data_IF_012439160812
#
_entry.id   IF_012439160812
#
_cell.length_a   1.000
_cell.length_b   1.000
_cell.length_c   1.000
_cell.angle_alpha   90.00
_cell.angle_beta   90.00
_cell.angle_gamma   90.00
#
_symmetry.space_group_name_H-M   'P 1'
#
loop_
_entity.id
_entity.type
_entity.pdbx_description
1 polymer ?
#
# COMPACT_ATOMS: atom_id res chain seq x y z
N UNK A 1 -73.41 10.72 -24.83
CA UNK A 1 -72.78 10.04 -23.04
C UNK A 1 -71.10 9.82 -23.66
N UNK A 2 -70.36 9.59 -23.53
CA UNK A 2 -69.00 9.61 -23.48
C UNK A 2 -68.17 9.89 -22.08
N UNK A 3 -67.83 9.33 -21.31
CA UNK A 3 -67.31 9.54 -20.24
C UNK A 3 -65.90 9.18 -20.25
N UNK A 4 -65.49 10.57 -19.89
CA UNK A 4 -63.69 10.72 -20.06
C UNK A 4 -62.98 10.40 -18.44
N UNK A 5 -62.33 8.98 -18.64
CA UNK A 5 -61.62 8.42 -17.49
C UNK A 5 -60.52 8.82 -17.54
N UNK A 6 -60.09 10.02 -16.44
CA UNK A 6 -58.70 10.77 -15.94
C UNK A 6 -58.11 9.91 -15.10
N UNK A 7 -57.07 9.25 -15.89
CA UNK A 7 -55.65 8.69 -14.60
C UNK A 7 -55.30 9.33 -13.59
N UNK A 8 -55.01 9.20 -12.57
CA UNK A 8 -54.29 10.59 -11.80
C UNK A 8 -53.09 9.68 -11.45
N UNK A 9 -51.71 10.04 -12.42
CA UNK A 9 -50.51 9.00 -11.83
C UNK A 9 -50.21 9.68 -10.41
N UNK A 10 -49.93 8.65 -9.57
CA UNK A 10 -49.56 9.57 -8.14
C UNK A 10 -47.85 9.01 -7.94
N UNK A 11 -47.18 10.12 -8.42
CA UNK A 11 -45.92 10.21 -8.20
C UNK A 11 -45.36 9.69 -6.88
N UNK A 12 -44.62 8.72 -6.12
CA UNK A 12 -44.33 8.46 -5.17
C UNK A 12 -42.56 8.59 -5.06
N UNK A 13 -42.52 9.89 -4.70
CA UNK A 13 -41.01 10.36 -4.47
C UNK A 13 -40.22 9.46 -3.17
N UNK A 14 -39.62 8.49 -3.67
CA UNK A 14 -39.00 7.89 -2.86
C UNK A 14 -37.69 8.48 -2.31
N UNK A 15 -37.24 9.35 -1.23
CA UNK A 15 -36.35 9.55 -0.87
C UNK A 15 -35.17 8.67 -0.41
N UNK A 16 -34.13 8.72 -1.33
CA UNK A 16 -32.93 7.88 -1.34
C UNK A 16 -32.21 8.66 0.18
N UNK A 17 -32.47 7.67 0.91
CA UNK A 17 -31.05 7.74 1.88
C UNK A 17 -30.03 7.06 1.59
N UNK A 18 -28.92 7.56 1.25
CA UNK A 18 -27.74 7.68 1.24
C UNK A 18 -27.33 7.88 2.91
N UNK A 19 -27.04 6.18 2.99
CA UNK A 19 -26.17 5.78 4.26
C UNK A 19 -24.89 6.23 3.26
N UNK A 20 -24.36 7.05 4.39
CA UNK A 20 -22.91 6.94 4.15
C UNK A 20 -22.24 5.87 4.78
N UNK A 21 -22.26 4.63 4.25
CA UNK A 21 -21.20 3.88 5.30
C UNK A 21 -19.97 3.88 5.23
N UNK A 22 -19.31 4.07 5.66
CA UNK A 22 -18.23 4.75 6.14
C UNK A 22 -17.43 2.98 6.33
N UNK A 23 -16.73 2.53 5.22
CA UNK A 23 -16.29 0.95 5.58
C UNK A 23 -14.60 1.25 6.55
N UNK A 24 -15.03 1.81 7.94
CA UNK A 24 -14.00 2.19 8.49
C UNK A 24 -14.45 0.56 9.75
N UNK A 25 -13.20 -0.34 10.15
CA UNK A 25 -13.83 -1.61 10.56
C UNK A 25 -13.78 -1.54 12.43
N UNK A 26 -13.52 -0.15 12.46
CA UNK A 26 -13.71 0.45 13.76
C UNK A 26 -14.77 1.50 13.58
N UNK A 27 -15.87 1.76 14.49
CA UNK A 27 -17.32 1.93 14.68
C UNK A 27 -16.98 3.49 15.20
N UNK A 28 -17.70 4.05 14.08
CA UNK A 28 -17.76 5.46 14.84
C UNK A 28 -18.77 5.52 15.65
N UNK A 29 -18.31 6.01 16.75
CA UNK A 29 -19.54 6.21 18.39
C UNK A 29 -19.97 7.70 18.33
N UNK A 30 -21.21 7.93 18.48
CA UNK A 30 -21.36 9.46 18.65
C UNK A 30 -22.55 9.58 19.81
N UNK A 31 -22.83 10.50 20.55
CA UNK A 31 -24.07 11.12 21.66
C UNK A 31 -25.02 10.44 21.29
N UNK A 32 -25.16 10.28 19.54
CA UNK A 32 -26.71 9.44 19.53
C UNK A 32 -26.87 8.26 19.01
N UNK A 33 -25.69 7.45 18.47
CA UNK A 33 -26.09 6.07 18.16
C UNK A 33 -24.94 4.85 19.84
N UNK A 34 -24.02 6.18 20.76
CA UNK A 34 -23.30 5.38 21.59
C UNK A 34 -24.11 3.93 22.01
N UNK A 35 -25.26 4.47 22.78
CA UNK A 35 -26.18 4.03 24.08
C UNK A 35 -26.91 2.98 22.78
N UNK A 36 -27.18 3.03 21.71
CA UNK A 36 -27.67 2.13 20.42
C UNK A 36 -26.46 1.14 19.72
N UNK A 37 -25.36 1.29 20.53
CA UNK A 37 -24.28 0.11 19.94
C UNK A 37 -23.72 -0.46 21.08
N UNK A 38 -23.65 0.31 22.23
CA UNK A 38 -22.57 -0.09 23.30
C UNK A 38 -23.41 -0.32 24.51
N UNK A 39 -23.21 -1.86 25.00
CA UNK A 39 -24.20 -1.89 26.15
C UNK A 39 -25.06 -2.78 25.91
N UNK A 40 -25.17 -3.50 24.70
CA UNK A 40 -26.61 -3.84 23.99
C UNK A 40 -26.09 -5.90 24.01
N UNK A 41 -26.23 -6.29 22.78
CA UNK A 41 -26.38 -7.88 22.66
C UNK A 41 -24.94 -7.96 22.20
N UNK A 42 -23.98 -7.60 22.46
CA UNK A 42 -22.36 -7.38 22.05
C UNK A 42 -21.32 -6.73 23.06
N UNK A 43 -20.76 -7.45 23.33
CA UNK A 43 -19.29 -6.29 24.14
C UNK A 43 -18.76 -5.60 23.26
N UNK A 44 -18.33 -4.18 23.84
CA UNK A 44 -17.62 -2.98 23.14
C UNK A 44 -15.91 -2.91 23.79
N UNK A 45 -15.30 -2.52 23.01
CA UNK A 45 -13.85 -1.81 23.51
C UNK A 45 -14.02 -0.45 22.70
N UNK A 46 -13.88 0.71 23.22
CA UNK A 46 -14.36 1.73 22.93
C UNK A 46 -12.92 2.51 23.10
N UNK A 47 -12.49 3.44 22.00
CA UNK A 47 -11.39 4.70 22.03
C UNK A 47 -11.91 5.97 22.45
N UNK A 48 -11.50 7.23 23.04
CA UNK A 48 -12.16 8.37 23.42
C UNK A 48 -10.93 8.96 23.37
N UNK A 49 -11.01 9.54 22.24
CA UNK A 49 -10.13 10.42 21.29
C UNK A 49 -10.18 11.90 21.54
N UNK A 50 -8.99 12.69 20.92
CA UNK A 50 -8.96 13.68 20.48
C UNK A 50 -8.28 14.20 19.20
N UNK A 51 -8.83 14.97 17.76
CA UNK A 51 -7.93 14.37 17.11
C UNK A 51 -6.92 15.06 16.71
N UNK A 52 -6.18 16.27 17.96
CA UNK A 52 -4.99 16.76 17.86
C UNK A 52 -4.12 16.03 19.09
N UNK A 53 -4.69 15.12 19.54
CA UNK A 53 -3.69 14.13 20.64
C UNK A 53 -2.81 13.34 19.40
N UNK A 54 -1.37 14.00 19.58
CA UNK A 54 -0.08 12.78 19.48
C UNK A 54 -0.39 11.21 19.94
N UNK A 55 -0.47 11.12 20.98
CA UNK A 55 -0.75 9.53 21.30
C UNK A 55 -1.99 9.23 20.96
N UNK A 56 -3.28 9.85 20.39
CA UNK A 56 -4.24 9.26 19.68
C UNK A 56 -3.72 8.76 18.48
N UNK A 57 -2.98 9.96 17.52
CA UNK A 57 -2.38 9.25 16.46
C UNK A 57 -1.25 8.39 15.91
N UNK A 58 -0.92 8.08 17.42
CA UNK A 58 0.22 6.85 17.40
C UNK A 58 -0.80 5.63 17.66
N UNK A 59 -1.63 5.63 18.28
CA UNK A 59 -2.65 4.66 18.40
C UNK A 59 -3.46 4.20 17.46
N UNK A 60 -4.00 5.09 16.63
CA UNK A 60 -4.90 5.34 15.44
C UNK A 60 -4.61 3.62 14.38
N UNK A 61 -3.55 3.49 13.94
CA UNK A 61 -2.78 2.17 13.48
C UNK A 61 -3.49 0.69 14.12
N UNK A 62 -2.59 0.76 14.99
CA UNK A 62 -3.15 -0.20 15.99
C UNK A 62 -4.40 -0.77 16.09
N UNK A 63 -5.07 0.54 16.35
CA UNK A 63 -6.74 0.41 16.53
C UNK A 63 -7.91 -0.03 15.40
N UNK A 64 -7.04 0.63 14.64
CA UNK A 64 -7.44 0.18 13.24
C UNK A 64 -7.23 -1.17 12.62
N UNK A 65 -6.19 -1.76 13.00
CA UNK A 65 -5.67 -3.38 12.95
C UNK A 65 -6.43 -4.72 14.19
N UNK A 66 -6.87 -3.81 15.08
CA UNK A 66 -7.51 -4.22 15.95
C UNK A 66 -9.37 -4.50 15.26
N UNK A 67 -9.54 -3.34 14.96
CA UNK A 67 -11.10 -3.67 14.32
C UNK A 67 -11.15 -4.69 13.09
N UNK A 68 -10.01 -4.38 12.33
CA UNK A 68 -10.13 -4.90 10.94
C UNK A 68 -10.28 -6.26 11.50
N UNK A 69 -8.90 -6.82 12.35
CA UNK A 69 -9.54 -8.37 12.98
C UNK A 69 -10.47 -8.76 13.64
N UNK A 70 -11.25 -8.05 14.12
CA UNK A 70 -12.66 -8.01 14.87
C UNK A 70 -13.56 -7.99 14.14
N UNK A 71 -13.69 -7.67 12.60
CA UNK A 71 -14.67 -7.81 11.83
C UNK A 71 -15.63 -8.53 11.92
N UNK A 72 -15.27 -9.70 12.01
CA UNK A 72 -15.77 -11.22 11.87
C UNK A 72 -16.68 -11.67 13.48
N UNK A 73 -16.07 -11.21 14.38
CA UNK A 73 -16.51 -11.56 16.10
C UNK A 73 -17.69 -10.72 15.93
N UNK A 74 -18.91 -11.20 15.71
CA UNK A 74 -20.49 -10.42 15.91
C UNK A 74 -20.24 -10.06 17.29
N UNK A 75 -19.89 -11.11 18.39
CA UNK A 75 -20.17 -10.91 19.68
C UNK A 75 -19.13 -9.63 20.65
N UNK A 76 -17.98 -8.79 19.49
CA UNK A 76 -17.48 -7.80 19.92
C UNK A 76 -17.72 -6.32 18.85
N UNK A 77 -17.86 -5.74 19.83
CA UNK A 77 -17.51 -4.30 18.91
C UNK A 77 -16.47 -3.47 18.93
N UNK A 78 -15.39 -2.92 17.60
CA UNK A 78 -14.34 -1.93 18.31
C UNK A 78 -15.06 -0.09 17.50
N UNK A 79 -14.64 0.42 18.63
CA UNK A 79 -15.36 1.57 18.04
C UNK A 79 -14.78 2.72 18.77
N UNK A 80 -14.78 3.76 18.54
CA UNK A 80 -13.80 5.28 18.63
C UNK A 80 -14.99 6.58 19.14
N UNK A 81 -14.73 7.33 19.72
CA UNK A 81 -15.19 8.30 20.04
C UNK A 81 -14.53 9.67 19.70
N UNK A 82 -14.82 10.86 19.06
CA UNK A 82 -14.19 11.62 19.00
C UNK A 82 -14.56 13.08 20.32
N UNK A 83 -14.21 13.18 21.48
CA UNK A 83 -14.29 13.93 22.52
C UNK A 83 -14.68 15.33 21.95
N UNK A 84 -14.23 15.66 21.26
CA UNK A 84 -14.06 17.21 20.58
C UNK A 84 -15.24 17.60 20.06
N UNK A 85 -15.59 16.72 19.55
CA UNK A 85 -17.13 17.03 18.91
C UNK A 85 -18.55 16.17 19.74
N UNK A 86 -18.37 15.09 20.88
CA UNK A 86 -19.02 14.47 21.35
C UNK A 86 -18.85 14.34 22.92
N UNK A 87 -18.84 15.53 23.40
CA UNK A 87 -18.45 15.73 24.57
C UNK A 87 -18.68 15.17 26.04
N UNK A 88 -20.57 15.51 25.45
CA UNK A 88 -21.27 14.40 26.40
C UNK A 88 -21.31 13.21 27.15
N UNK A 89 -21.10 12.25 25.92
CA UNK A 89 -20.52 10.60 26.15
C UNK A 89 -19.24 10.60 26.74
N UNK A 90 -18.22 11.72 26.67
CA UNK A 90 -16.89 11.54 26.97
C UNK A 90 -17.05 11.66 28.35
N UNK A 91 -17.91 13.11 28.87
CA UNK A 91 -18.20 13.71 30.27
C UNK A 91 -19.06 12.10 31.20
N UNK A 92 -19.78 11.70 30.17
CA UNK A 92 -20.71 10.48 30.99
C UNK A 92 -19.58 9.43 31.71
N UNK A 93 -18.91 8.96 31.04
CA UNK A 93 -17.88 7.99 30.86
C UNK A 93 -16.76 8.18 31.81
N UNK A 94 -16.35 9.62 32.20
CA UNK A 94 -15.11 10.22 32.93
C UNK A 94 -14.29 10.25 32.37
N UNK A 95 -14.16 10.45 31.15
CA UNK A 95 -12.91 10.42 30.23
C UNK A 95 -12.28 12.28 30.56
N UNK A 96 -11.07 11.96 31.26
CA UNK A 96 -10.19 13.10 31.62
C UNK A 96 -9.06 13.34 31.16
N UNK A 97 -8.50 12.26 29.59
CA UNK A 97 -7.63 12.39 28.93
C UNK A 97 -7.29 11.35 28.18
N UNK A 98 -6.52 11.87 26.96
CA UNK A 98 -6.84 11.06 25.78
C UNK A 98 -5.53 9.95 25.37
N UNK A 99 -5.15 8.90 24.65
CA UNK A 99 -6.60 7.97 24.72
C UNK A 99 -6.88 7.44 25.80
N UNK A 100 -8.21 7.35 25.89
CA UNK A 100 -9.08 6.52 27.17
C UNK A 100 -9.55 5.28 26.52
N UNK A 101 -9.15 3.96 27.14
CA UNK A 101 -9.96 2.90 26.44
C UNK A 101 -10.52 2.44 27.66
N UNK A 102 -11.79 1.64 27.09
CA UNK A 102 -13.01 1.21 28.12
C UNK A 102 -13.41 0.03 27.75
N UNK A 103 -13.67 -1.28 28.26
CA UNK A 103 -14.33 -2.06 27.79
C UNK A 103 -15.97 -2.03 28.15
N UNK A 104 -16.69 -1.98 28.01
CA UNK A 104 -18.02 -2.81 27.85
C UNK A 104 -18.49 -4.27 27.69
N UNK A 105 -19.06 -5.03 29.01
CA UNK A 105 -19.60 -5.87 28.80
C UNK A 105 -21.01 -5.68 27.83
N UNK A 106 -20.79 -7.02 27.24
CA UNK A 106 -22.58 -7.34 26.91
C UNK A 106 -23.85 -7.09 28.00
N UNK A 107 -24.43 -6.40 27.22
CA UNK A 107 -25.77 -5.63 27.91
C UNK A 107 -25.50 -4.96 28.96
N UNK A 108 -24.07 -4.37 29.51
CA UNK A 108 -23.76 -3.38 30.39
C UNK A 108 -23.01 -2.04 29.88
N UNK A 109 -24.10 -1.00 30.32
CA UNK A 109 -23.01 0.24 30.31
C UNK A 109 -22.29 0.68 30.62
N UNK A 110 -21.44 -0.01 32.28
CA UNK A 110 -20.73 0.02 33.05
C UNK A 110 -19.42 -0.23 32.78
N UNK A 111 -17.87 0.30 32.36
CA UNK A 111 -17.23 -0.20 31.82
C UNK A 111 -15.81 -0.27 32.53
N UNK A 112 -15.31 -1.18 32.08
CA UNK A 112 -13.47 -1.40 32.85
C UNK A 112 -12.84 -0.55 32.22
N UNK A 113 -12.10 0.58 32.60
CA UNK A 113 -11.20 0.76 31.56
C UNK A 113 -10.18 -0.07 32.06
N UNK A 114 -9.00 -0.18 30.16
CA UNK A 114 -8.37 -1.17 29.78
C UNK A 114 -6.47 -0.26 30.68
N UNK A 115 -5.74 -0.57 30.93
CA UNK A 115 -4.56 0.45 31.55
C UNK A 115 -3.16 -0.35 30.64
N UNK A 116 -3.62 -1.81 30.06
CA UNK A 116 -2.25 -2.18 29.15
C UNK A 116 -1.60 -1.66 28.09
N UNK A 117 -0.54 -2.40 27.60
CA UNK A 117 0.13 -1.83 26.49
C UNK A 117 -0.80 -1.40 25.06
N UNK A 118 -0.74 -0.36 24.12
CA UNK A 118 -1.47 0.09 23.24
C UNK A 118 -0.96 -0.43 22.05
N UNK A 119 -0.81 -1.84 21.84
CA UNK A 119 -0.96 -2.51 20.44
C UNK A 119 -1.57 -3.47 20.25
N UNK A 120 -1.68 -3.57 19.12
CA UNK A 120 -3.21 -4.42 18.46
C UNK A 120 -3.13 -5.48 19.42
N UNK A 121 -1.94 -6.36 19.39
CA UNK A 121 -1.83 -7.38 20.43
C UNK A 121 -2.40 -7.85 21.63
N UNK A 122 -1.37 -6.88 22.25
CA UNK A 122 -1.92 -6.75 23.90
C UNK A 122 -3.45 -6.24 23.64
N UNK A 123 -4.09 -5.52 23.13
CA UNK A 123 -5.59 -5.18 22.92
C UNK A 123 -6.45 -6.15 22.62
N UNK A 124 -5.97 -7.28 21.33
CA UNK A 124 -6.38 -8.34 20.73
C UNK A 124 -6.93 -9.25 22.58
N UNK A 125 -5.43 -9.45 23.19
CA UNK A 125 -5.50 -10.36 24.07
C UNK A 125 -6.43 -10.04 25.22
N UNK A 126 -6.31 -9.08 25.72
CA UNK A 126 -7.63 -8.30 26.53
C UNK A 126 -9.18 -8.61 26.08
N UNK A 127 -9.00 -8.05 24.55
CA UNK A 127 -10.43 -7.98 24.23
C UNK A 127 -11.20 -9.49 24.04
N UNK A 128 -10.37 -10.46 23.55
CA UNK A 128 -10.21 -12.12 23.65
C UNK A 128 -10.43 -12.74 25.37
N UNK A 129 -9.88 -12.36 26.41
CA UNK A 129 -10.28 -12.69 27.33
C UNK A 129 -11.20 -12.11 27.98
N UNK A 130 -11.84 -11.10 27.77
CA UNK A 130 -12.98 -10.46 28.20
C UNK A 130 -14.24 -10.57 27.77
N UNK A 131 -14.13 -10.97 26.03
CA UNK A 131 -15.26 -10.75 25.40
C UNK A 131 -15.75 -12.55 25.41
N UNK A 132 -14.62 -13.00 25.61
CA UNK A 132 -15.06 -14.66 25.50
C UNK A 132 -14.95 -15.00 23.97
N UNK A 133 -13.80 -14.61 23.40
CA UNK A 133 -13.34 -14.80 21.89
C UNK A 133 -12.28 -15.02 21.62
N UNK A 134 -11.65 -15.95 20.62
CA UNK A 134 -10.21 -16.49 20.39
C UNK A 134 -9.74 -15.58 18.41
N UNK A 135 -10.37 -14.42 18.83
CA UNK A 135 -9.40 -13.29 17.05
C UNK A 135 -8.15 -13.34 17.34
N UNK A 136 -7.67 -14.06 16.58
CA UNK A 136 -6.46 -13.65 16.34
C UNK A 136 -5.98 -12.57 15.66
N UNK A 137 -5.28 -11.07 15.40
CA UNK A 137 -4.81 -10.26 14.97
C UNK A 137 -4.71 -10.46 13.24
N UNK A 138 -5.38 -10.14 12.59
CA UNK A 138 -4.92 -10.39 11.15
C UNK A 138 -3.87 -9.56 10.85
N UNK A 139 -3.01 -10.43 10.90
CA UNK A 139 -1.70 -10.06 10.54
C UNK A 139 -1.90 -9.02 9.02
N UNK A 140 -1.51 -7.72 9.22
CA UNK A 140 -1.91 -6.89 8.18
C UNK A 140 -0.62 -7.52 6.99
N UNK A 141 -1.34 -8.11 5.94
CA UNK A 141 -0.99 -8.79 4.73
C UNK A 141 0.58 -8.66 4.50
N UNK A 142 1.20 -9.24 5.04
CA UNK A 142 2.71 -8.37 4.77
C UNK A 142 3.36 -8.78 3.95
N UNK A 143 3.97 -7.83 2.96
CA UNK A 143 4.67 -7.61 1.63
C UNK A 143 6.43 -8.65 1.48
N UNK A 144 6.41 -8.51 3.32
CA UNK A 144 7.97 -9.19 3.50
C UNK A 144 7.90 -10.66 3.05
N UNK A 145 8.52 -11.58 2.70
CA UNK A 145 8.34 -12.29 2.33
C UNK A 145 9.21 -12.95 3.54
N UNK A 146 8.61 -13.98 4.30
CA UNK A 146 9.12 -14.45 5.89
C UNK A 146 10.46 -15.89 5.14
N UNK A 147 11.22 -15.58 5.51
CA UNK A 147 11.91 -17.08 5.26
C UNK A 147 12.75 -18.29 5.91
N UNK A 148 12.85 -19.67 5.83
CA UNK A 148 12.81 -20.67 6.21
C UNK A 148 14.18 -21.03 5.90
N UNK A 149 14.63 -22.33 6.41
CA UNK A 149 15.09 -23.67 5.67
C UNK A 149 14.80 -24.01 4.34
N UNK A 150 13.56 -24.18 4.93
CA UNK A 150 12.63 -24.61 2.97
C UNK A 150 12.24 -23.70 2.23
N UNK A 151 12.63 -22.58 1.72
CA UNK A 151 12.48 -21.85 1.21
C UNK A 151 13.30 -20.77 0.56
N UNK A 152 14.11 -21.02 1.70
CA UNK A 152 15.79 -19.53 1.32
C UNK A 152 16.16 -19.50 0.04
N UNK A 153 16.15 -20.73 -0.35
CA UNK A 153 16.81 -21.28 -1.91
C UNK A 153 15.85 -21.19 -2.99
N UNK A 154 14.80 -21.55 -3.12
CA UNK A 154 14.16 -21.06 -3.90
C UNK A 154 13.53 -19.54 -4.36
N UNK A 155 13.27 -18.15 -3.12
CA UNK A 155 13.42 -17.38 -2.89
C UNK A 155 14.54 -16.30 -3.26
N UNK A 156 15.59 -16.88 -2.41
CA UNK A 156 16.97 -15.94 -2.69
C UNK A 156 18.04 -16.35 -3.47
N UNK A 157 17.88 -17.58 -4.04
CA UNK A 157 19.20 -18.08 -5.23
C UNK A 157 18.22 -18.50 -6.07
N UNK A 158 17.40 -17.51 -7.03
CA UNK A 158 16.43 -17.48 -8.17
C UNK A 158 17.38 -16.38 -8.86
N UNK A 159 17.84 -17.24 -9.50
CA UNK A 159 18.49 -16.11 -10.28
C UNK A 159 18.11 -14.75 -11.38
N UNK A 160 16.52 -14.95 -11.44
CA UNK A 160 15.56 -14.26 -11.71
C UNK A 160 14.98 -12.99 -11.41
N UNK A 161 15.55 -13.25 -9.49
CA UNK A 161 15.03 -12.29 -8.93
C UNK A 161 16.55 -11.05 -8.14
N UNK A 162 15.98 -9.87 -8.47
CA UNK A 162 16.60 -9.08 -6.88
C UNK A 162 16.18 -9.06 -5.24
N UNK A 163 17.11 -10.00 -4.67
CA UNK A 163 16.42 -10.15 -3.05
C UNK A 163 17.16 -9.32 -2.02
N UNK A 164 16.71 -8.37 -1.50
CA UNK A 164 16.79 -7.93 0.33
C UNK A 164 16.27 -8.50 0.92
N UNK A 165 17.35 -9.41 1.68
CA UNK A 165 17.31 -10.10 3.08
C UNK A 165 17.72 -9.43 4.29
N UNK A 166 16.51 -8.69 5.14
CA UNK A 166 16.79 -8.73 6.66
C UNK A 166 16.89 -10.05 7.30
N UNK A 167 18.13 -9.90 7.74
CA UNK A 167 18.92 -10.94 9.30
C UNK A 167 18.37 -10.56 10.12
N UNK A 168 17.16 -10.86 11.00
CA UNK A 168 16.98 -10.70 12.33
C UNK A 168 17.04 -11.38 13.76
N UNK A 169 16.95 -10.86 14.98
CA UNK A 169 16.09 -11.50 15.91
C UNK A 169 15.59 -11.07 16.44
N UNK A 170 14.34 -12.26 16.94
CA UNK A 170 12.72 -11.63 17.64
C UNK A 170 13.25 -10.42 18.80
N UNK A 171 14.12 -10.97 19.63
CA UNK A 171 14.62 -10.14 20.99
C UNK A 171 15.06 -8.95 20.75
N UNK A 172 15.51 -8.43 19.41
CA UNK A 172 16.44 -7.05 19.24
C UNK A 172 15.50 -6.17 18.78
N UNK A 173 15.63 -5.25 19.95
CA UNK A 173 15.26 -3.69 19.69
C UNK A 173 15.39 -2.95 18.42
N UNK A 174 16.94 -2.95 17.83
CA UNK A 174 16.74 -2.22 16.57
C UNK A 174 15.39 -2.97 15.34
N UNK A 175 15.65 -4.45 15.17
CA UNK A 175 14.74 -4.86 14.64
C UNK A 175 13.49 -4.84 14.61
N UNK A 176 13.00 -4.59 16.16
CA UNK A 176 11.64 -4.55 15.52
C UNK A 176 11.09 -2.48 15.60
N UNK A 177 12.04 -1.93 15.71
CA UNK A 177 12.49 -0.24 15.17
C UNK A 177 12.17 -0.26 13.16
N UNK A 178 12.65 -1.18 12.89
CA UNK A 178 13.48 -1.39 11.19
C UNK A 178 11.83 -2.43 10.77
N UNK A 179 11.62 -3.11 11.31
CA UNK A 179 9.94 -3.66 10.94
C UNK A 179 8.81 -3.20 10.41
N UNK A 180 8.76 -1.88 10.55
CA UNK A 180 7.69 -1.29 10.19
C UNK A 180 8.08 -0.06 8.89
N UNK A 181 9.35 -0.16 8.71
CA UNK A 181 9.85 0.91 7.69
C UNK A 181 10.11 -0.51 6.54
N UNK A 182 10.70 -1.83 6.68
CA UNK A 182 10.95 -2.85 5.85
C UNK A 182 9.69 -3.32 5.02
N UNK A 183 8.54 -3.24 6.31
CA UNK A 183 7.39 -3.34 5.58
C UNK A 183 6.47 -2.14 4.69
N UNK A 184 7.15 -1.23 4.46
CA UNK A 184 6.76 -0.38 3.67
C UNK A 184 7.94 -0.26 2.29
N UNK A 185 8.63 -0.70 2.76
CA UNK A 185 9.59 -0.73 1.30
C UNK A 185 9.32 -2.08 0.71
N UNK A 186 8.77 -3.01 1.55
CA UNK A 186 8.25 -4.47 0.78
C UNK A 186 6.87 -4.00 -0.04
N UNK A 187 5.71 -2.82 0.26
CA UNK A 187 4.97 -2.88 0.18
C UNK A 187 5.21 -1.67 -1.12
N UNK A 188 6.44 -0.83 -1.04
CA UNK A 188 6.51 -0.37 -2.39
C UNK A 188 6.72 -0.69 -3.76
N UNK A 189 7.49 -2.32 -2.91
CA UNK A 189 8.03 -2.83 -4.48
C UNK A 189 7.30 -3.90 -5.02
N UNK A 190 6.16 -4.22 -4.19
CA UNK A 190 5.32 -5.31 -4.29
C UNK A 190 4.87 -5.72 -5.92
N UNK A 191 4.71 -4.65 -6.47
CA UNK A 191 4.29 -4.78 -7.54
C UNK A 191 5.38 -5.26 -8.94
N UNK A 192 6.57 -4.95 -8.55
CA UNK A 192 8.01 -5.22 -9.01
C UNK A 192 8.43 -6.85 -9.06
N UNK A 193 7.67 -7.78 -10.01
CA UNK A 193 8.14 -8.96 -10.11
C UNK A 193 9.23 -9.62 -9.49
N UNK A 194 10.61 -8.54 -10.26
CA UNK A 194 11.68 -9.53 -10.49
C UNK A 194 12.07 -8.95 -8.70
N UNK A 195 11.71 -8.02 -7.86
CA UNK A 195 12.16 -7.89 -6.65
C UNK A 195 11.61 -8.28 -5.40
N UNK A 196 12.43 -8.82 -4.61
CA UNK A 196 11.62 -9.41 -3.09
C UNK A 196 12.19 -8.62 -2.34
N UNK A 197 11.44 -8.20 -1.43
CA UNK A 197 12.03 -8.17 -0.23
C UNK A 197 11.60 -8.97 1.15
N UNK A 198 12.84 -9.48 1.65
CA UNK A 198 12.51 -11.00 2.66
C UNK A 198 13.12 -10.47 4.02
N UNK A 199 13.15 -11.42 4.83
CA UNK A 199 13.39 -11.61 6.10
C UNK A 199 13.95 -13.18 6.97
N UNK A 200 14.67 -13.37 7.57
CA UNK A 200 15.29 -14.54 8.29
C UNK A 200 15.28 -14.22 9.61
N UNK A 201 14.69 -15.28 10.50
CA UNK A 201 14.92 -14.98 11.83
C UNK A 201 16.21 -15.59 12.05
N UNK A 202 17.32 -15.78 12.10
CA UNK A 202 18.88 -16.13 12.44
C UNK A 202 19.09 -16.39 13.50
N UNK A 203 18.48 -15.89 14.37
CA UNK A 203 18.60 -16.51 15.93
C UNK A 203 17.84 -18.29 15.85
N UNK A 204 17.07 -18.29 14.88
CA UNK A 204 16.22 -19.58 14.26
C UNK A 204 17.37 -20.62 13.64
N UNK A 205 17.13 -19.82 12.47
CA UNK A 205 18.36 -20.61 11.37
C UNK A 205 19.89 -20.52 11.51
N UNK A 206 20.39 -20.36 12.51
CA UNK A 206 21.27 -20.51 12.52
C UNK A 206 22.89 -20.86 11.71
N UNK A 207 22.07 -21.46 10.77
CA UNK A 207 23.67 -22.43 10.17
C UNK A 207 23.14 -21.54 8.65
N UNK A 208 22.33 -21.11 8.32
CA UNK A 208 21.95 -20.00 7.18
C UNK A 208 22.51 -18.66 7.93
N UNK A 209 22.46 -18.45 9.21
CA UNK A 209 23.17 -17.29 10.02
C UNK A 209 24.83 -16.70 9.52
N UNK A 210 25.30 -18.40 9.72
CA UNK A 210 26.89 -18.64 9.59
C UNK A 210 27.10 -18.90 8.58
N UNK A 211 26.74 -19.70 7.63
CA UNK A 211 26.69 -19.62 6.14
C UNK A 211 26.79 -18.46 5.55
N UNK A 212 26.11 -17.34 5.90
CA UNK A 212 26.15 -15.65 5.52
C UNK A 212 27.25 -14.73 6.23
N UNK A 213 27.37 -15.32 7.25
CA UNK A 213 28.45 -14.46 8.12
C UNK A 213 27.66 -13.28 9.18
N UNK A 214 26.49 -13.59 9.19
CA UNK A 214 25.71 -12.85 10.30
C UNK A 214 26.34 -13.10 11.84
N UNK A 215 26.67 -11.92 12.17
CA UNK A 215 27.22 -11.66 13.77
C UNK A 215 26.85 -10.42 14.48
N UNK A 216 25.62 -10.37 13.70
CA UNK A 216 24.94 -8.80 14.62
C UNK A 216 23.69 -8.73 13.78
N UNK A 217 22.49 -8.05 14.52
CA UNK A 217 21.11 -7.51 14.14
C UNK A 217 20.77 -6.31 14.20
N UNK A 218 20.20 -5.26 13.44
CA UNK A 218 19.84 -6.52 12.25
C UNK A 218 20.92 -6.51 10.97
N UNK A 219 21.26 -7.48 10.29
CA UNK A 219 22.21 -7.65 9.03
C UNK A 219 21.17 -7.61 7.83
N UNK A 220 21.31 -6.56 6.78
CA UNK A 220 20.61 -6.62 5.67
C UNK A 220 21.79 -7.35 4.37
N UNK A 221 21.34 -8.10 3.75
CA UNK A 221 22.19 -8.66 2.61
C UNK A 221 21.70 -8.48 0.99
N UNK A 222 21.71 -8.20 0.33
CA UNK A 222 21.41 -7.83 -1.11
C UNK A 222 22.03 -8.92 -1.80
N UNK A 223 20.73 -9.67 -2.57
CA UNK A 223 21.31 -11.17 -3.43
C UNK A 223 21.15 -10.82 -5.31
N UNK A 224 21.89 -10.01 -5.71
CA UNK A 224 21.14 -9.16 -7.12
C UNK A 224 21.31 -10.61 -8.31
N UNK A 225 20.15 -10.30 -9.13
CA UNK A 225 19.87 -11.03 -10.24
C UNK A 225 21.38 -11.56 -11.03
N UNK A 226 21.16 -12.64 -11.13
CA UNK A 226 22.12 -13.54 -11.75
C UNK A 226 23.55 -13.54 -10.97
N UNK A 227 23.54 -12.86 -9.70
CA UNK A 227 24.76 -12.81 -8.90
C UNK A 227 24.44 -13.35 -7.33
N UNK A 228 24.43 -14.79 -6.75
CA UNK A 228 23.94 -14.85 -5.35
C UNK A 228 24.74 -14.88 -4.28
N UNK A 229 25.81 -14.44 -4.55
CA UNK A 229 26.68 -14.35 -3.40
C UNK A 229 26.48 -13.84 -2.06
N UNK A 230 25.53 -12.78 -2.40
CA UNK A 230 25.14 -12.14 -1.53
C UNK A 230 26.26 -10.96 -1.06
N UNK A 231 25.51 -9.66 -0.92
CA UNK A 231 26.28 -8.29 -0.96
C UNK A 231 25.69 -7.91 0.26
N UNK A 232 26.48 -7.33 1.44
CA UNK A 232 26.20 -6.69 2.44
C UNK A 232 25.57 -4.84 2.53
N UNK A 233 24.34 -4.83 2.68
CA UNK A 233 23.40 -3.22 2.37
C UNK A 233 24.22 -2.35 3.74
N UNK A 234 25.04 -1.53 3.95
CA UNK A 234 25.35 -0.55 4.59
C UNK A 234 24.81 1.05 4.45
N UNK A 235 23.92 0.80 3.69
CA UNK A 235 22.93 2.49 3.25
C UNK A 235 22.25 2.20 4.95
N UNK A 236 21.61 3.77 4.48
CA UNK A 236 20.65 4.39 5.91
C UNK A 236 19.42 3.36 5.68
N UNK A 237 18.48 3.65 7.07
CA UNK A 237 17.52 2.49 7.26
C UNK A 237 16.28 3.28 6.95
N UNK A 238 16.02 4.29 6.30
CA UNK A 238 15.00 4.83 5.90
C UNK A 238 14.23 4.66 4.80
N UNK A 239 12.78 5.16 4.71
CA UNK A 239 12.09 4.39 3.88
C UNK A 239 13.22 4.63 2.15
N UNK A 240 13.44 5.83 2.39
CA UNK A 240 13.98 6.57 1.49
C UNK A 240 15.32 6.18 1.24
N UNK A 241 16.19 5.77 1.81
CA UNK A 241 17.26 4.97 1.39
C UNK A 241 17.07 4.01 0.95
N UNK A 242 16.18 2.56 1.26
CA UNK A 242 15.83 1.41 0.91
C UNK A 242 15.66 1.63 -0.78
N UNK A 243 14.58 2.72 -0.85
CA UNK A 243 13.97 2.44 -2.28
C UNK A 243 15.15 3.09 -3.22
N UNK A 244 15.83 4.27 -3.15
CA UNK A 244 16.68 4.75 -3.56
C UNK A 244 17.86 3.51 -3.86
N UNK A 245 18.02 2.64 -2.80
CA UNK A 245 18.88 1.49 -3.19
C UNK A 245 18.25 0.19 -4.03
N UNK A 246 17.09 0.30 -3.91
CA UNK A 246 16.47 -1.02 -4.40
C UNK A 246 16.21 -0.78 -5.61
N UNK A 247 16.34 0.94 -6.20
CA UNK A 247 15.82 1.42 -7.70
C UNK A 247 17.39 1.45 -8.15
N UNK A 248 18.40 1.83 -7.66
CA UNK A 248 19.42 1.77 -8.42
C UNK A 248 19.69 0.49 -8.59
N UNK A 249 19.47 -0.66 -7.70
CA UNK A 249 20.43 -1.95 -8.02
C UNK A 249 19.59 -3.05 -9.16
N UNK A 250 18.49 -2.85 -9.22
CA UNK A 250 17.09 -3.78 -9.60
C UNK A 250 16.94 -2.81 -10.89
N UNK A 251 17.13 -1.34 -11.24
CA UNK A 251 16.57 -0.83 -12.44
C UNK A 251 14.99 -0.30 -12.30
N UNK A 252 14.38 -0.31 -10.96
CA UNK A 252 13.11 0.22 -10.78
C UNK A 252 13.20 1.76 -10.77
N UNK A 253 11.65 1.90 -10.46
CA UNK A 253 11.80 3.45 -10.13
C UNK A 253 10.47 3.95 -9.68
N UNK A 254 10.43 3.86 -8.18
CA UNK A 254 9.25 3.64 -7.61
C UNK A 254 9.76 5.10 -6.47
N UNK A 255 8.57 6.00 -5.45
CA UNK A 255 8.66 6.77 -4.40
C UNK A 255 8.15 5.67 -3.16
N UNK A 256 8.43 5.79 -1.63
CA UNK A 256 8.26 5.94 -0.74
C UNK A 256 6.78 5.28 -0.64
N UNK A 257 6.54 5.57 -1.56
CA UNK A 257 4.98 5.52 -1.37
C UNK A 257 4.38 4.09 -2.40
N UNK A 258 5.79 3.57 -3.23
CA UNK A 258 5.20 2.88 -4.60
C UNK A 258 4.90 2.94 -5.57
N UNK A 259 4.37 4.27 -5.54
CA UNK A 259 3.98 5.12 -7.32
C UNK A 259 5.04 4.55 -7.98
N UNK A 260 5.49 4.94 -9.03
CA UNK A 260 6.48 4.80 -9.96
C UNK A 260 6.05 6.76 -10.55
N UNK A 261 7.87 6.77 -10.01
CA UNK A 261 8.52 8.20 -10.51
C UNK A 261 8.15 8.27 -12.21
N UNK A 262 8.67 9.69 -12.69
CA UNK A 262 9.00 10.13 -13.90
C UNK A 262 9.88 9.31 -14.55
N UNK A 263 11.24 8.70 -14.06
CA UNK A 263 11.47 7.74 -15.04
C UNK A 263 11.59 6.26 -15.00
N UNK A 264 10.16 6.11 -14.77
CA UNK A 264 9.82 4.44 -14.76
C UNK A 264 9.26 4.88 -16.19
N UNK A 265 9.86 3.87 -17.10
CA UNK A 265 9.86 3.30 -18.57
C UNK A 265 10.92 4.06 -19.36
N UNK A 266 11.78 5.41 -18.83
CA UNK A 266 12.33 5.77 -19.68
C UNK A 266 13.47 4.57 -19.99
N UNK A 267 13.95 4.99 -21.40
CA UNK A 267 14.97 4.21 -21.91
C UNK A 267 16.16 5.03 -22.69
N UNK A 268 17.24 5.29 -22.18
CA UNK A 268 18.06 6.85 -22.48
C UNK A 268 18.59 6.46 -23.89
N UNK A 269 18.61 5.51 -24.45
CA UNK A 269 19.19 4.88 -25.76
C UNK A 269 17.70 5.78 -26.59
N UNK A 270 16.59 4.70 -26.79
CA UNK A 270 15.47 5.25 -27.20
C UNK A 270 14.68 6.50 -27.05
N UNK A 271 15.42 7.21 -26.14
CA UNK A 271 14.72 8.91 -25.64
C UNK A 271 15.71 9.64 -27.18
N UNK A 272 16.79 9.20 -27.05
CA UNK A 272 17.49 9.96 -28.14
C UNK A 272 16.91 9.98 -29.41
N UNK A 273 16.47 8.28 -29.67
CA UNK A 273 15.92 8.31 -31.37
C UNK A 273 14.58 9.33 -31.30
N UNK A 274 13.51 9.61 -30.01
CA UNK A 274 12.55 9.71 -30.27
C UNK A 274 12.70 11.22 -30.38
N UNK A 275 13.59 11.88 -29.54
CA UNK A 275 14.16 13.30 -30.11
C UNK A 275 14.33 13.44 -31.37
N UNK A 276 14.93 12.97 -32.20
CA UNK A 276 15.17 12.99 -33.95
C UNK A 276 14.06 12.29 -34.20
N UNK A 277 13.06 11.83 -33.93
CA UNK A 277 12.25 11.11 -34.26
C UNK A 277 10.91 12.58 -34.04
N UNK A 278 10.72 13.47 -33.52
CA UNK A 278 9.73 14.33 -32.92
C UNK A 278 10.22 15.87 -33.86
N UNK A 279 11.53 15.77 -34.42
CA UNK A 279 11.74 17.00 -35.29
C UNK A 279 12.07 16.33 -36.92
N UNK A 280 12.30 15.52 -36.80
CA UNK A 280 12.14 14.74 -38.23
C UNK A 280 10.77 15.89 -39.16
N UNK A 281 10.44 15.55 -40.53
CA UNK A 281 9.55 15.92 -41.25
C UNK A 281 9.17 14.39 -41.54
N UNK A 282 7.50 14.19 -42.17
CA UNK A 282 6.94 13.33 -42.31
C UNK A 282 7.71 11.69 -42.71
N UNK A 283 8.43 12.21 -43.52
CA UNK A 283 9.22 11.46 -44.78
C UNK A 283 10.48 10.48 -43.78
N UNK A 284 11.38 11.47 -43.17
CA UNK A 284 11.99 11.20 -42.23
C UNK A 284 11.66 10.68 -41.20
N UNK A 285 10.66 10.85 -40.75
CA UNK A 285 9.96 9.78 -39.71
C UNK A 285 9.95 8.30 -39.70
N UNK A 286 9.80 8.03 -41.09
CA UNK A 286 9.67 6.53 -41.19
C UNK A 286 10.97 5.76 -41.04
N UNK A 287 11.88 6.67 -41.46
CA UNK A 287 13.46 5.61 -41.01
C UNK A 287 13.88 5.97 -40.00
N UNK A 288 13.56 7.43 -39.13
CA UNK A 288 13.78 7.04 -37.53
C UNK A 288 13.61 5.92 -36.70
N UNK A 289 11.92 5.60 -37.40
CA UNK A 289 11.01 4.64 -36.78
C UNK A 289 11.18 3.24 -37.19
N UNK A 290 12.45 2.59 -38.09
CA UNK A 290 12.87 1.84 -38.50
C UNK A 290 13.76 1.29 -37.19
N UNK A 291 14.57 2.51 -37.18
CA UNK A 291 16.18 2.24 -36.57
C UNK A 291 15.53 2.37 -34.81
N UNK A 292 14.35 2.60 -34.63
CA UNK A 292 13.84 2.76 -32.86
C UNK A 292 13.11 0.99 -32.83
N UNK A 293 12.64 0.54 -34.42
CA UNK A 293 12.59 -0.81 -33.93
C UNK A 293 13.83 -2.13 -34.14
N UNK A 294 14.70 -1.66 -34.64
CA UNK A 294 16.41 -2.67 -34.51
C UNK A 294 16.59 -2.24 -33.25
N UNK A 295 16.72 -1.08 -32.29
CA UNK A 295 17.14 -0.94 -31.08
C UNK A 295 16.13 -1.23 -30.16
N UNK A 296 14.80 -1.56 -30.67
CA UNK A 296 13.90 -2.50 -29.21
C UNK A 296 14.35 -3.78 -29.16
N UNK A 297 14.48 -4.34 -30.47
CA UNK A 297 14.72 -5.78 -30.78
C UNK A 297 16.45 -6.27 -30.14
N UNK A 298 17.42 -5.39 -29.93
CA UNK A 298 18.33 -5.66 -29.17
C UNK A 298 17.87 -5.39 -27.60
N UNK A 299 16.85 -4.75 -27.15
CA UNK A 299 16.50 -4.23 -25.55
C UNK A 299 16.32 -6.11 -25.05
N UNK A 300 16.56 -6.19 -23.43
CA UNK A 300 16.25 -7.22 -22.77
C UNK A 300 15.74 -6.76 -21.39
N UNK A 301 14.83 -7.71 -20.89
CA UNK A 301 13.71 -7.38 -19.81
C UNK A 301 13.22 -6.31 -19.57
N UNK A 302 12.87 -5.40 -18.68
CA UNK A 302 11.80 -4.41 -18.61
C UNK A 302 11.84 -3.24 -19.95
N UNK A 303 13.64 -3.27 -20.06
CA UNK A 303 13.79 -2.42 -21.44
C UNK A 303 13.39 -3.32 -22.47
N UNK A 304 12.81 -4.04 -23.30
CA UNK A 304 12.19 -4.33 -23.85
C UNK A 304 10.79 -4.02 -24.14
N UNK A 305 10.05 -4.60 -22.94
CA UNK A 305 8.72 -4.05 -22.57
C UNK A 305 8.49 -2.84 -22.28
N UNK A 306 9.07 -1.88 -22.07
CA UNK A 306 8.84 -0.46 -22.71
C UNK A 306 9.46 -0.34 -24.32
N UNK A 307 10.03 -0.22 -24.67
CA UNK A 307 10.15 -0.54 -26.10
C UNK A 307 9.11 -0.53 -26.58
N UNK A 308 8.28 -1.64 -26.64
CA UNK A 308 6.59 -1.80 -27.39
C UNK A 308 5.99 -0.96 -27.34
N UNK A 309 5.99 0.28 -26.33
CA UNK A 309 5.11 1.09 -25.46
C UNK A 309 5.67 2.66 -26.38
N UNK A 310 7.24 2.60 -26.61
CA UNK A 310 7.58 4.02 -27.70
C UNK A 310 7.36 3.38 -29.12
N UNK A 311 7.62 1.85 -29.69
CA UNK A 311 6.75 1.43 -31.34
C UNK A 311 5.33 2.00 -31.09
N UNK A 312 4.76 1.55 -29.95
CA UNK A 312 3.67 2.12 -30.05
C UNK A 312 3.14 3.47 -30.41
N UNK A 313 3.85 4.11 -29.85
CA UNK A 313 3.46 5.93 -29.50
C UNK A 313 4.19 6.34 -30.73
N UNK A 314 5.26 6.25 -31.16
CA UNK A 314 6.38 6.79 -32.89
C UNK A 314 4.98 6.39 -34.19
N UNK A 315 4.22 4.83 -33.97
CA UNK A 315 3.51 4.53 -34.72
C UNK A 315 2.31 5.19 -34.82
N UNK A 316 1.64 5.54 -33.24
CA UNK A 316 0.38 6.47 -33.03
C UNK A 316 0.62 7.82 -33.86
N UNK A 317 1.97 8.26 -33.46
CA UNK A 317 2.24 9.91 -34.02
C UNK A 317 2.63 9.89 -35.34
N UNK A 318 2.63 8.58 -36.30
CA UNK A 318 2.20 8.63 -37.92
C UNK A 318 1.64 8.68 -38.49
N UNK A 319 0.14 7.67 -37.54
CA UNK A 319 -0.79 7.35 -37.90
C UNK A 319 -2.36 8.62 -37.71
N UNK A 320 -1.94 8.95 -36.88
CA UNK A 320 -2.76 10.30 -36.19
C UNK A 320 -2.19 11.33 -35.77
N UNK A 321 -1.03 11.59 -36.20
CA UNK A 321 -0.41 13.35 -36.41
C UNK A 321 0.37 14.14 -35.07
N UNK A 322 1.18 14.72 -35.21
CA UNK A 322 2.08 15.34 -33.89
C UNK A 322 1.18 15.26 -32.63
N UNK A 323 -0.08 15.79 -32.89
CA UNK A 323 -0.80 16.50 -31.41
C UNK A 323 -1.31 14.90 -30.86
N UNK A 324 -0.84 13.55 -30.96
CA UNK A 324 -1.04 12.27 -30.37
C UNK A 324 -0.76 12.52 -29.14
N UNK A 325 0.50 12.35 -29.27
CA UNK A 325 1.24 12.20 -27.77
C UNK A 325 0.22 13.01 -26.34
N UNK A 326 0.17 14.11 -27.06
CA UNK A 326 -0.56 15.43 -25.84
C UNK A 326 -1.89 14.86 -25.72
N UNK A 327 -2.25 14.70 -26.84
CA UNK A 327 -3.84 14.30 -26.40
C UNK A 327 -3.93 13.03 -25.37
N UNK A 328 -2.96 12.03 -25.80
CA UNK A 328 -2.96 10.62 -24.91
C UNK A 328 -2.62 10.84 -23.67
N UNK A 329 -1.71 11.93 -23.10
CA UNK A 329 -1.10 12.07 -22.09
C UNK A 329 -2.27 12.91 -20.96
N UNK A 330 -3.32 13.54 -21.78
CA UNK A 330 -4.35 14.02 -20.78
C UNK A 330 -5.66 13.24 -20.71
N UNK A 331 -5.69 12.14 -21.68
CA UNK A 331 -6.29 11.64 -21.21
C UNK A 331 -6.10 10.24 -20.40
N UNK A 332 -4.60 9.90 -20.21
CA UNK A 332 -3.60 9.48 -18.69
C UNK A 332 -4.47 9.76 -18.19
N UNK A 333 -3.86 11.08 -17.65
CA UNK A 333 -4.40 12.32 -16.49
C UNK A 333 -5.30 11.96 -16.19
N UNK A 334 -6.59 12.20 -16.86
CA UNK A 334 -7.90 12.26 -16.22
C UNK A 334 -8.48 10.94 -15.99
N UNK A 335 -7.92 9.58 -16.52
CA UNK A 335 -7.89 8.38 -15.90
C UNK A 335 -7.44 8.12 -14.13
N UNK A 336 -5.91 8.54 -14.06
CA UNK A 336 -5.29 8.61 -13.01
C UNK A 336 -5.99 9.08 -11.73
N UNK A 337 -6.88 10.00 -12.12
CA UNK A 337 -7.93 11.23 -11.20
C UNK A 337 -8.96 10.09 -10.96
N UNK A 338 -8.96 9.27 -11.50
CA UNK A 338 -9.95 8.40 -11.07
C UNK A 338 -9.78 6.43 -10.28
N UNK A 339 -10.98 6.48 -9.33
CA UNK A 339 -10.24 5.20 -8.52
C UNK A 339 -10.20 4.05 -9.09
N UNK A 340 -8.97 3.52 -9.48
CA UNK A 340 -8.30 2.66 -10.44
C UNK A 340 -7.24 1.65 -9.33
N UNK A 341 -6.38 0.35 -9.80
CA UNK A 341 -5.71 -0.40 -9.39
C UNK A 341 -4.86 -0.37 -8.98
N UNK A 342 -4.19 -0.03 -8.07
CA UNK A 342 -2.37 0.16 -8.49
C UNK A 342 -1.61 -0.26 -9.61
N UNK A 343 -1.87 -1.69 -9.59
CA UNK A 343 -1.36 -2.14 -11.28
C UNK A 343 -2.07 -1.33 -12.34
N UNK A 344 -2.83 -0.88 -12.53
CA UNK A 344 -3.63 0.14 -13.63
C UNK A 344 -2.93 1.61 -13.97
N UNK A 345 -2.97 1.86 -12.28
CA UNK A 345 -1.91 3.51 -12.08
C UNK A 345 -0.56 3.18 -12.61
N UNK A 346 0.26 2.32 -12.47
CA UNK A 346 1.78 1.66 -12.53
C UNK A 346 1.28 2.02 -14.53
N UNK A 347 0.37 0.69 -15.44
CA UNK A 347 0.41 0.99 -16.58
C UNK A 347 0.24 2.05 -17.11
N UNK A 348 -0.33 2.92 -16.44
CA UNK A 348 -1.20 4.29 -16.91
C UNK A 348 -0.02 5.60 -16.89
N UNK A 349 0.97 5.16 -15.66
CA UNK A 349 2.06 6.47 -15.46
C UNK A 349 3.05 5.97 -15.97
N UNK A 350 3.31 4.76 -16.78
CA UNK A 350 4.59 4.39 -17.66
C UNK A 350 4.03 4.91 -18.67
N UNK A 351 2.99 4.42 -19.62
CA UNK A 351 2.96 5.01 -20.36
C UNK A 351 2.65 6.72 -20.66
N UNK A 352 2.08 7.48 -19.71
CA UNK A 352 2.42 9.02 -19.17
C UNK A 352 3.80 8.98 -20.01
N UNK A 353 4.63 8.76 -18.94
CA UNK A 353 5.98 9.20 -19.29
C UNK A 353 6.82 8.53 -20.46
N UNK A 354 6.74 7.16 -20.96
CA UNK A 354 7.28 7.74 -22.29
C UNK A 354 6.59 8.63 -23.18
N UNK A 355 5.57 8.23 -23.66
CA UNK A 355 4.69 9.70 -24.18
C UNK A 355 5.32 11.27 -23.95
N UNK A 356 5.29 11.37 -22.86
CA UNK A 356 6.30 12.70 -22.52
C UNK A 356 7.08 13.28 -23.60
N UNK A 357 7.99 11.74 -23.41
CA UNK A 357 9.15 12.27 -24.87
C UNK A 357 8.76 12.20 -25.70
N UNK A 358 7.81 12.73 -26.20
CA UNK A 358 7.28 13.06 -27.67
C UNK A 358 6.63 14.20 -27.71
N UNK A 359 6.53 15.04 -26.72
CA UNK A 359 5.81 16.32 -26.48
C UNK A 359 7.46 17.13 -25.93
N UNK A 360 8.26 17.12 -25.43
CA UNK A 360 9.22 17.54 -24.78
C UNK A 360 10.58 18.23 -25.32
N UNK A 361 10.11 18.22 -26.76
CA UNK A 361 11.01 18.66 -27.59
C UNK A 361 10.60 19.95 -28.22
N UNK A 362 9.55 20.52 -27.92
CA UNK A 362 9.20 21.82 -28.65
C UNK A 362 9.65 23.07 -27.86
#
# INVERSE_FOLDING_TARGET
>A
MVSSRAFCAIGTLALLFLSSVSADDVVVLTDSNFEKEVGQDRAALVEFYAPWCGHCKKLAPEYEKLGASFKKAKSVLIGKVDCDEHKSVCSKYGVSGYPTLQWFPKGSLEPKKYEGPRTAEALAEFVNKEGGTNVKIAAVPSSVVVLSSDNFDEVVLNNEKDVLVEFYAPWCGHCKSLAPIYEKVASAFKLDEDVVIANLDADKYRDLAEKYGISGFPTLKFFPKGNKAGEDYDGGRDVDDFVTFINEKCGTSRDGKGQLTSKAGIVESLENKVKEFVKASNDEKKAIFAKIEEEVEQLKGSSARYGKIYLKAAKSSLEKGADYAKKEIQRLERMLEKSISPAKADEFTLKKNILSSYISSQ
#
